data_IF_918584063338
#
_entry.id   IF_918584063338
#
_cell.length_a   1.000
_cell.length_b   1.000
_cell.length_c   1.000
_cell.angle_alpha   90.00
_cell.angle_beta   90.00
_cell.angle_gamma   90.00
#
_symmetry.space_group_name_H-M   'P 1'
#
loop_
_entity.id
_entity.type
_entity.pdbx_description
1 polymer ?
#
# COMPACT_ATOMS: atom_id res chain seq x y z
N UNK A 1 1.88 29.90 -15.81
CA UNK A 1 1.07 29.47 -15.21
C UNK A 1 1.19 27.84 -15.38
N UNK A 2 1.66 27.17 -14.41
CA UNK A 2 2.10 25.86 -14.31
C UNK A 2 0.75 24.88 -14.52
N UNK A 3 0.07 24.12 -15.56
CA UNK A 3 -0.86 23.26 -15.60
C UNK A 3 -0.56 22.19 -14.45
N UNK A 4 -1.84 22.32 -13.61
CA UNK A 4 -2.06 20.92 -12.71
C UNK A 4 -2.44 20.00 -13.24
N UNK A 5 -2.52 18.70 -12.90
CA UNK A 5 -3.19 17.80 -13.33
C UNK A 5 -3.91 17.76 -11.99
N UNK A 6 -5.72 17.37 -11.93
CA UNK A 6 -6.52 17.19 -10.93
C UNK A 6 -7.16 16.11 -11.01
N UNK A 7 -6.57 14.89 -9.61
CA UNK A 7 -7.16 13.68 -9.18
C UNK A 7 -8.20 14.30 -8.32
N UNK A 8 -9.69 14.30 -8.86
CA UNK A 8 -10.79 14.28 -8.19
C UNK A 8 -11.85 12.66 -7.57
N UNK A 9 -12.07 12.56 -6.42
CA UNK A 9 -12.23 11.41 -5.79
C UNK A 9 -13.51 11.80 -4.72
N UNK A 10 -14.20 11.34 -3.73
CA UNK A 10 -15.27 11.99 -3.23
C UNK A 10 -14.69 11.99 -1.73
N UNK A 11 -14.77 13.66 -1.92
CA UNK A 11 -14.54 14.60 -0.98
C UNK A 11 -12.99 14.93 -0.56
N UNK A 12 -12.06 14.43 -1.77
CA UNK A 12 -10.81 14.70 -2.04
C UNK A 12 -10.37 15.34 -3.22
N UNK A 13 -9.89 16.48 -3.38
CA UNK A 13 -9.48 16.96 -4.41
C UNK A 13 -7.32 17.03 -4.21
N UNK A 14 -6.63 16.11 -5.53
CA UNK A 14 -5.23 16.57 -5.56
C UNK A 14 -4.81 17.04 -6.62
N UNK A 15 -4.05 18.23 -6.32
CA UNK A 15 -2.97 18.90 -7.57
C UNK A 15 -1.96 18.27 -7.95
N UNK A 16 -1.61 18.04 -9.14
CA UNK A 16 -0.15 17.22 -9.31
C UNK A 16 0.23 17.88 -10.65
N UNK A 17 1.58 17.92 -10.45
CA UNK A 17 1.99 18.58 -11.78
C UNK A 17 2.14 18.28 -13.14
N UNK A 18 1.98 18.20 -14.31
CA UNK A 18 1.59 17.57 -15.71
C UNK A 18 2.36 16.41 -15.81
N UNK A 19 3.83 16.35 -15.51
CA UNK A 19 4.18 15.39 -16.37
C UNK A 19 4.51 14.18 -15.10
N UNK A 20 3.37 13.63 -14.04
CA UNK A 20 3.57 12.73 -13.16
C UNK A 20 2.70 12.05 -13.49
N UNK A 21 2.96 11.34 -13.82
CA UNK A 21 2.41 9.54 -14.11
C UNK A 21 1.40 8.93 -13.20
N UNK A 22 0.05 8.42 -13.90
CA UNK A 22 -1.22 8.13 -13.22
C UNK A 22 -0.72 7.05 -11.84
N UNK A 23 -0.04 6.35 -12.01
CA UNK A 23 0.56 5.17 -10.84
C UNK A 23 1.24 6.15 -9.94
N UNK A 24 2.20 6.98 -10.07
CA UNK A 24 2.39 7.87 -9.12
C UNK A 24 1.42 8.70 -8.25
N UNK A 25 0.56 9.05 -8.84
CA UNK A 25 -0.37 10.17 -8.52
C UNK A 25 -1.12 8.81 -7.25
N UNK A 26 -1.10 7.71 -7.95
CA UNK A 26 -2.63 6.96 -7.14
C UNK A 26 -1.41 5.98 -5.95
N UNK A 27 -0.18 5.78 -6.06
CA UNK A 27 0.73 5.86 -4.83
C UNK A 27 0.78 6.66 -3.86
N UNK A 28 0.94 7.81 -4.19
CA UNK A 28 1.11 8.74 -3.07
C UNK A 28 -0.26 9.27 -2.58
N UNK A 29 -1.13 8.73 -3.37
CA UNK A 29 -2.47 9.20 -2.61
C UNK A 29 -3.00 7.73 -1.78
N UNK A 30 -2.09 6.71 -1.96
CA UNK A 30 -2.33 5.87 -0.56
C UNK A 30 -1.36 5.84 0.62
N UNK A 31 -0.24 6.45 0.02
CA UNK A 31 0.64 6.68 1.14
C UNK A 31 0.46 7.68 1.86
N UNK A 32 -0.52 8.38 1.75
CA UNK A 32 -1.09 9.78 2.61
C UNK A 32 -2.38 8.74 3.70
N UNK A 33 -2.80 7.87 3.58
CA UNK A 33 -3.68 7.23 4.72
C UNK A 33 -2.59 6.32 5.29
N UNK A 34 -2.68 6.49 6.34
CA UNK A 34 -2.03 6.12 7.75
C UNK A 34 -1.95 4.41 7.93
N UNK A 35 -3.37 4.00 7.12
CA UNK A 35 -3.03 2.51 7.20
C UNK A 35 -2.76 1.80 5.95
N UNK A 36 -2.97 2.21 4.83
CA UNK A 36 -2.06 1.95 3.76
C UNK A 36 -0.49 2.45 3.74
N UNK A 37 -0.03 3.69 3.98
CA UNK A 37 1.12 3.46 4.46
C UNK A 37 1.46 2.81 5.04
N UNK A 38 1.46 1.93 6.60
CA UNK A 38 1.79 1.26 6.91
C UNK A 38 1.97 -0.40 6.53
N UNK A 39 0.77 -0.63 5.69
CA UNK A 39 0.83 -1.41 4.92
C UNK A 39 2.04 -1.55 3.78
N UNK A 40 2.35 -0.57 3.13
CA UNK A 40 2.94 -0.44 2.17
C UNK A 40 4.20 -0.61 2.82
N UNK A 41 4.27 -0.08 3.98
CA UNK A 41 5.92 0.33 4.38
C UNK A 41 6.50 -1.05 5.12
N UNK A 42 5.07 -1.77 5.20
CA UNK A 42 5.34 -3.21 5.98
C UNK A 42 6.03 -4.09 4.67
N UNK A 43 4.84 -4.59 3.57
CA UNK A 43 5.70 -4.69 2.29
C UNK A 43 7.26 -4.21 2.29
N UNK A 44 7.69 -3.25 2.12
CA UNK A 44 8.59 -2.94 1.55
C UNK A 44 9.39 -3.31 2.32
N UNK A 45 9.85 -3.48 4.08
CA UNK A 45 10.50 -3.87 4.68
C UNK A 45 10.78 -5.30 4.99
N UNK A 46 9.23 -5.95 4.61
CA UNK A 46 9.36 -7.22 5.37
C UNK A 46 8.49 -8.59 3.88
N UNK A 47 8.25 -8.07 2.73
CA UNK A 47 7.66 -8.93 1.96
C UNK A 47 8.51 -9.73 1.37
N UNK A 48 8.06 -10.63 0.86
CA UNK A 48 6.07 -11.29 0.57
C UNK A 48 5.63 -10.78 2.39
N UNK A 49 4.23 -10.96 2.05
CA UNK A 49 4.09 -11.49 3.35
C UNK A 49 1.83 -11.69 3.42
N UNK A 50 1.47 -12.30 4.60
CA UNK A 50 0.77 -13.14 4.48
C UNK A 50 -0.67 -11.12 4.95
N UNK A 51 -2.01 -11.98 4.81
CA UNK A 51 -2.89 -11.16 5.21
C UNK A 51 -2.47 -10.99 6.68
N UNK A 52 -2.81 -12.46 7.74
CA UNK A 52 -2.71 -12.42 9.32
C UNK A 52 -1.58 -11.56 9.72
N UNK A 53 -0.14 -11.40 9.10
CA UNK A 53 0.81 -10.92 9.31
C UNK A 53 0.43 -9.63 9.20
N UNK A 54 0.06 -8.92 8.85
CA UNK A 54 -0.52 -7.96 8.42
C UNK A 54 -1.31 -7.05 9.30
N UNK A 55 -2.54 -7.74 9.24
CA UNK A 55 -3.68 -7.61 10.79
C UNK A 55 -3.12 -7.56 12.10
N UNK A 56 -1.52 -8.65 12.36
CA UNK A 56 -1.11 -8.27 13.73
C UNK A 56 0.06 -6.87 13.81
N UNK A 57 0.45 -6.56 12.53
CA UNK A 57 1.39 -5.48 12.53
C UNK A 57 0.89 -4.34 12.48
N UNK A 58 -0.25 -4.08 11.95
CA UNK A 58 -1.01 -3.03 11.69
C UNK A 58 -2.01 -2.86 13.06
N UNK A 59 -1.80 -3.87 13.57
CA UNK A 59 -3.56 -3.77 14.66
C UNK A 59 -4.82 -3.17 14.31
N UNK A 60 -5.09 -3.54 13.09
CA UNK A 60 -6.47 -3.00 12.37
C UNK A 60 -7.23 -4.24 12.61
N UNK A 61 -8.46 -4.43 12.90
CA UNK A 61 -9.63 -5.29 12.26
C UNK A 61 -9.16 -5.96 10.62
N UNK A 62 -9.67 -6.87 11.00
CA UNK A 62 -9.96 -7.58 9.71
C UNK A 62 -10.21 -7.14 8.80
N UNK A 63 -11.58 -7.16 8.88
CA UNK A 63 -12.40 -6.14 7.67
C UNK A 63 -11.42 -4.56 7.12
N UNK A 64 -11.01 -3.89 7.62
CA UNK A 64 -10.28 -2.74 7.71
C UNK A 64 -9.05 -3.26 7.22
N UNK A 65 -8.15 -3.90 7.20
CA UNK A 65 -7.18 -4.77 6.31
C UNK A 65 -7.90 -4.97 4.97
N UNK A 66 -8.55 -5.54 4.88
CA UNK A 66 -8.84 -6.42 3.49
C UNK A 66 -9.54 -5.10 2.89
N UNK A 67 -10.29 -4.28 3.45
CA UNK A 67 -10.42 -2.86 2.55
C UNK A 67 -9.41 -2.28 1.89
N UNK A 68 -8.43 -2.18 2.67
CA UNK A 68 -7.58 -1.31 2.41
C UNK A 68 -6.63 -2.34 1.24
N UNK A 69 -6.23 -3.89 1.34
CA UNK A 69 -5.48 -4.40 0.73
C UNK A 69 -6.59 -4.81 -0.92
N UNK A 70 -7.83 -4.80 -1.04
CA UNK A 70 -8.48 -4.72 -2.24
C UNK A 70 -7.89 -3.14 -2.82
N UNK A 71 -8.30 -2.46 -2.19
CA UNK A 71 -8.31 -1.13 -2.71
C UNK A 71 -6.34 -0.76 -3.36
N UNK A 72 -5.48 -1.53 -2.79
CA UNK A 72 -4.30 -1.43 -2.76
C UNK A 72 -3.89 -2.44 -4.42
N UNK A 73 -4.53 -3.49 -4.27
CA UNK A 73 -5.02 -4.51 -5.38
C UNK A 73 -5.20 -3.74 -6.82
N UNK A 74 -6.62 -3.03 -6.97
CA UNK A 74 -7.15 -2.28 -7.45
C UNK A 74 -6.13 -1.28 -8.04
N UNK A 75 -5.70 -0.53 -7.01
CA UNK A 75 -4.45 0.61 -7.51
C UNK A 75 -3.31 0.01 -8.37
N UNK A 76 -2.88 -0.77 -8.46
CA UNK A 76 -1.87 -1.67 -8.53
C UNK A 76 -0.48 -1.47 -7.88
N UNK A 77 -0.76 -1.03 -6.83
CA UNK A 77 0.69 -0.85 -5.73
C UNK A 77 1.10 -2.17 -5.22
N UNK A 78 0.36 -2.88 -5.19
CA UNK A 78 0.18 -4.62 -4.42
C UNK A 78 -0.05 -5.54 -5.22
N UNK A 79 0.62 -6.49 -5.48
CA UNK A 79 -0.19 -8.02 -5.70
C UNK A 79 -0.01 -9.31 -5.04
N UNK A 80 -0.81 -10.17 -5.56
CA UNK A 80 -0.58 -11.48 -5.15
C UNK A 80 0.62 -12.24 -5.45
N UNK A 81 1.56 -12.22 -4.80
CA UNK A 81 2.50 -13.25 -5.32
C UNK A 81 2.56 -15.12 -4.99
N UNK A 82 2.08 -15.38 -6.09
CA UNK A 82 1.79 -16.81 -6.66
C UNK A 82 2.80 -17.73 -6.34
N UNK A 83 3.87 -17.56 -4.73
CA UNK A 83 4.70 -18.89 -4.88
C UNK A 83 3.85 -19.77 -4.34
N UNK A 84 3.89 -21.09 -4.78
CA UNK A 84 3.29 -22.08 -4.11
C UNK A 84 3.32 -22.80 -2.55
N UNK A 85 2.13 -22.63 -2.69
CA UNK A 85 1.64 -23.21 -1.27
C UNK A 85 2.59 -22.76 0.38
N UNK A 86 2.39 -21.32 0.48
CA UNK A 86 2.92 -21.62 1.58
C UNK A 86 1.75 -22.01 2.42
N UNK A 87 1.81 -22.80 3.74
CA UNK A 87 0.82 -23.12 4.29
C UNK A 87 1.34 -23.28 5.74
N UNK A 88 0.38 -21.71 6.65
CA UNK A 88 0.50 -21.42 7.98
C UNK A 88 -0.10 -22.58 8.90
N UNK A 89 0.75 -22.73 9.88
CA UNK A 89 1.00 -23.66 10.82
C UNK A 89 -0.27 -24.10 11.16
N UNK A 90 -1.02 -25.82 12.14
CA UNK A 90 -1.53 -26.43 13.22
C UNK A 90 -3.15 -25.80 12.90
N UNK A 91 -3.55 -25.60 12.07
CA UNK A 91 -5.27 -25.79 12.44
C UNK A 91 -5.76 -27.06 12.11
N UNK A 92 -5.81 -27.54 13.62
CA UNK A 92 -6.64 -28.96 13.79
C UNK A 92 -8.21 -28.27 13.26
N UNK A 93 -8.42 -29.11 12.18
CA UNK A 93 -10.08 -29.35 11.69
C UNK A 93 -10.82 -29.71 12.94
N UNK A 94 -12.13 -29.35 13.63
CA UNK A 94 -12.88 -29.84 14.62
C UNK A 94 -13.17 -31.44 14.50
N UNK A 95 -12.55 -32.06 13.31
CA UNK A 95 -12.63 -33.22 13.86
C UNK A 95 -11.08 -33.76 14.15
N UNK A 96 -10.08 -33.31 14.86
CA UNK A 96 -8.82 -33.21 14.95
C UNK A 96 -7.22 -33.37 14.01
N UNK A 97 -8.04 -33.79 12.46
CA UNK A 97 -7.00 -33.74 11.47
C UNK A 97 -6.65 -31.96 11.42
N UNK A 98 -4.78 -32.26 11.14
CA UNK A 98 -3.84 -31.34 11.04
C UNK A 98 -4.64 -31.07 9.49
N UNK A 99 -4.92 -29.59 8.94
CA UNK A 99 -5.36 -28.71 8.44
C UNK A 99 -4.54 -28.22 7.68
N UNK A 100 -4.16 -28.07 6.81
CA UNK A 100 -2.81 -27.08 5.68
C UNK A 100 -3.65 -25.84 5.57
N UNK A 101 -3.39 -24.46 6.05
CA UNK A 101 -4.08 -23.28 5.47
C UNK A 101 -3.81 -22.81 4.22
N UNK A 102 -4.06 -22.94 3.71
CA UNK A 102 -3.52 -22.08 2.04
C UNK A 102 -3.68 -20.27 2.02
N UNK A 103 -2.33 -19.84 2.23
CA UNK A 103 -2.61 -18.46 2.60
C UNK A 103 -1.88 -18.05 1.38
N UNK A 104 -2.55 -16.39 1.23
CA UNK A 104 -2.03 -15.87 -0.23
C UNK A 104 -0.93 -15.03 0.47
N UNK A 105 0.55 -14.38 0.06
CA UNK A 105 1.14 -13.59 0.20
C UNK A 105 0.79 -12.77 -0.72
N UNK A 106 1.25 -11.59 -0.12
CA UNK A 106 1.14 -10.07 -0.97
C UNK A 106 2.65 -9.41 -1.31
N UNK A 107 2.81 -8.94 -1.95
CA UNK A 107 4.06 -8.19 -2.39
C UNK A 107 3.82 -6.74 -3.50
N UNK A 108 5.27 -5.67 -3.23
CA UNK A 108 4.98 -4.84 -3.82
C UNK A 108 4.89 -4.86 -5.42
N UNK A 109 4.30 -4.10 -6.65
CA UNK A 109 4.88 -4.71 -7.61
C UNK A 109 5.97 -3.72 -8.04
N UNK A 110 5.91 -2.54 -7.66
CA UNK A 110 7.64 -1.72 -8.16
C UNK A 110 8.14 -1.34 -7.02
N UNK A 111 9.13 -2.30 -6.47
CA UNK A 111 9.84 -1.71 -4.49
C UNK A 111 10.57 -0.72 -5.03
N UNK A 112 10.39 -0.18 -6.06
CA UNK A 112 12.14 0.87 -6.39
C UNK A 112 10.90 2.53 -6.18
N UNK A 113 9.95 2.47 -7.21
CA UNK A 113 9.14 3.42 -7.14
C UNK A 113 8.67 3.59 -5.80
N UNK A 114 7.71 2.10 -5.50
CA UNK A 114 7.39 2.89 -3.96
C UNK A 114 7.98 3.25 -3.16
N UNK A 115 9.60 3.06 -2.87
CA UNK A 115 10.43 3.14 -2.33
C UNK A 115 11.14 4.57 -2.39
N UNK A 116 11.21 5.13 -3.48
CA UNK A 116 11.25 6.67 -4.12
C UNK A 116 10.61 7.74 -3.49
N UNK A 117 8.93 7.01 -3.55
CA UNK A 117 7.82 7.57 -3.22
C UNK A 117 7.94 8.05 -1.53
N UNK A 118 8.17 6.60 -0.77
CA UNK A 118 7.81 6.55 1.09
C UNK A 118 8.69 7.84 0.86
N UNK A 119 10.21 7.27 0.48
CA UNK A 119 11.21 8.74 1.17
C UNK A 119 10.61 10.30 0.84
N UNK A 120 10.22 10.57 -0.30
CA UNK A 120 9.80 11.95 -0.79
C UNK A 120 8.57 12.11 0.57
N UNK A 121 7.59 11.24 0.51
CA UNK A 121 6.80 11.28 1.27
C UNK A 121 6.89 11.59 3.12
N UNK A 122 8.05 11.27 3.12
CA UNK A 122 8.17 11.34 5.11
C UNK A 122 8.70 12.81 4.55
N UNK A 123 9.88 13.17 3.96
CA UNK A 123 10.77 14.20 3.70
C UNK A 123 9.15 15.82 3.70
N UNK A 124 8.61 15.85 3.06
CA UNK A 124 7.93 16.30 2.97
C UNK A 124 6.67 16.45 3.64
N UNK A 125 5.76 15.29 4.63
CA UNK A 125 5.13 15.39 4.99
C UNK A 125 5.46 16.33 6.89
N UNK A 126 6.99 16.12 7.17
CA UNK A 126 7.32 16.81 8.36
C UNK A 126 7.82 18.41 8.05
N UNK A 127 7.38 18.88 7.24
CA UNK A 127 7.53 20.35 6.32
C UNK A 127 6.37 21.12 7.00
N UNK A 128 5.03 20.87 5.56
CA UNK A 128 4.07 21.78 5.91
C UNK A 128 3.10 21.06 5.12
N UNK A 129 2.52 21.74 5.60
CA UNK A 129 0.68 21.80 4.86
C UNK A 129 0.70 21.38 3.69
N UNK A 130 0.21 20.64 3.01
CA UNK A 130 -1.24 20.04 1.76
C UNK A 130 -0.45 20.71 0.43
N UNK A 131 0.35 21.07 0.64
CA UNK A 131 1.18 22.02 -0.86
C UNK A 131 2.13 21.03 -2.00
N UNK A 132 1.22 20.46 -2.25
CA UNK A 132 2.12 19.21 -3.31
C UNK A 132 2.82 19.69 -4.47
N UNK A 133 2.88 20.72 -4.90
CA UNK A 133 3.64 21.47 -5.84
C UNK A 133 5.08 21.56 -5.17
N UNK A 134 5.39 21.45 -3.88
CA UNK A 134 6.92 21.82 -3.58
C UNK A 134 7.63 20.43 -3.43
N UNK A 135 6.37 19.48 -3.29
CA UNK A 135 7.42 18.11 -3.13
C UNK A 135 8.01 17.54 -4.68
N UNK A 136 6.99 18.11 -5.70
CA UNK A 136 7.37 17.61 -7.10
C UNK A 136 8.02 18.82 -7.78
N UNK A 137 8.56 19.86 -7.42
CA UNK A 137 9.01 20.57 -8.62
C UNK A 137 10.63 20.31 -7.80
N UNK A 138 10.82 19.11 -6.76
CA UNK A 138 11.91 18.60 -6.63
C UNK A 138 12.27 17.39 -7.37
N UNK A 139 11.67 16.75 -8.21
CA UNK A 139 11.51 15.79 -9.56
C UNK A 139 12.72 15.76 -10.72
#
# INVERSE_FOLDING_TARGET
>A
MDLLNVERRTRITRFFPRNISNDIMGIIGNLRNQTSYEIIKLLYDRGPITQQEIIKYTRKAASTVSWNMKKLLEDNIVYLKNRNNIYEGNHYAADGRFQYKRVNLYDLLNRNLVNDLIYMTNKYIDGTINNYSEIMDSL
#
